data_IF_191660647239
#
_entry.id   IF_191660647239
#
_cell.length_a   1.000
_cell.length_b   1.000
_cell.length_c   1.000
_cell.angle_alpha   90.00
_cell.angle_beta   90.00
_cell.angle_gamma   90.00
#
_symmetry.space_group_name_H-M   'P 1'
#
loop_
_entity.id
_entity.type
_entity.pdbx_description
1 polymer ?
#
# COMPACT_ATOMS: atom_id res chain seq x y z
N UNK A 1 25.79 49.51 8.44
CA UNK A 1 24.44 48.92 9.23
C UNK A 1 24.20 48.37 7.73
N UNK A 2 24.12 48.97 6.80
CA UNK A 2 23.58 48.12 5.43
C UNK A 2 24.11 46.86 4.98
N UNK A 3 25.44 46.73 5.59
CA UNK A 3 25.91 45.60 4.80
C UNK A 3 25.32 44.10 6.06
N UNK A 4 25.31 44.13 7.09
CA UNK A 4 24.73 43.59 7.98
C UNK A 4 23.43 42.47 7.36
N UNK A 5 22.64 43.35 6.78
CA UNK A 5 21.23 42.93 6.26
C UNK A 5 21.54 42.12 5.37
N UNK A 6 22.26 42.29 4.62
CA UNK A 6 22.75 41.61 3.28
C UNK A 6 22.58 39.58 3.38
N UNK A 7 23.72 39.81 4.73
CA UNK A 7 24.52 38.81 5.24
C UNK A 7 23.48 37.51 5.91
N UNK A 8 22.33 38.20 6.68
CA UNK A 8 21.38 37.64 7.21
C UNK A 8 20.07 37.55 6.14
N UNK A 9 19.86 38.51 4.65
CA UNK A 9 19.12 37.33 4.28
C UNK A 9 19.62 36.71 3.15
N UNK A 10 21.32 36.40 2.82
CA UNK A 10 21.86 35.13 2.18
C UNK A 10 21.53 33.83 3.11
N UNK A 11 21.79 34.00 4.43
CA UNK A 11 21.71 32.78 5.66
C UNK A 11 20.29 31.92 5.25
N UNK A 12 19.51 33.24 5.29
CA UNK A 12 17.92 32.98 4.73
C UNK A 12 17.92 31.76 3.43
N UNK A 13 17.91 32.26 2.47
CA UNK A 13 18.40 31.87 1.38
C UNK A 13 18.90 30.32 1.00
N UNK A 14 20.49 30.19 1.84
CA UNK A 14 21.01 28.74 1.68
C UNK A 14 20.45 27.81 2.80
N UNK A 15 19.20 28.14 3.80
CA UNK A 15 18.83 26.89 4.38
C UNK A 15 17.75 26.27 4.37
N UNK A 16 16.54 26.37 2.50
CA UNK A 16 15.74 26.09 2.22
C UNK A 16 15.97 25.06 1.22
N UNK A 17 16.68 23.75 1.01
CA UNK A 17 16.71 23.29 -0.25
C UNK A 17 16.79 21.65 0.45
N UNK A 18 16.98 21.42 1.51
CA UNK A 18 16.34 19.44 1.29
C UNK A 18 15.10 19.24 1.09
N UNK A 19 15.17 19.05 -0.11
CA UNK A 19 13.98 18.35 -0.69
C UNK A 19 13.79 16.69 -0.53
N UNK A 20 13.33 16.42 0.38
CA UNK A 20 13.63 14.98 0.92
C UNK A 20 12.99 14.41 -0.17
N UNK A 21 13.40 13.87 -0.92
CA UNK A 21 13.07 12.97 -2.34
C UNK A 21 12.21 11.42 -1.69
N UNK A 22 10.66 11.26 -1.31
CA UNK A 22 9.74 10.26 -1.28
C UNK A 22 9.99 10.17 -2.35
N UNK A 23 10.62 8.95 -2.86
CA UNK A 23 10.53 8.21 -3.73
C UNK A 23 9.30 7.49 -4.61
N UNK A 24 7.99 7.37 -3.25
CA UNK A 24 7.41 6.79 -3.23
C UNK A 24 6.15 7.77 -3.66
N UNK A 25 5.28 8.09 -4.98
CA UNK A 25 4.61 9.04 -5.29
C UNK A 25 2.81 9.16 -4.85
N UNK A 26 2.67 7.79 -4.89
CA UNK A 26 1.05 7.22 -5.26
C UNK A 26 0.95 5.78 -4.47
N UNK A 27 0.02 5.77 -3.74
CA UNK A 27 -0.57 4.31 -3.68
C UNK A 27 -2.12 3.90 -4.40
N UNK A 28 -2.17 2.76 -4.83
CA UNK A 28 -3.90 2.49 -5.19
C UNK A 28 -4.16 0.95 -4.45
N UNK A 29 -4.80 1.29 -3.34
CA UNK A 29 -4.75 -0.13 -2.63
C UNK A 29 -6.70 -0.35 -2.81
N UNK A 30 -6.80 -1.22 -3.01
CA UNK A 30 -8.11 -2.18 -3.18
C UNK A 30 -8.40 -3.33 -2.74
N UNK A 31 -9.44 -3.54 -1.67
CA UNK A 31 -9.83 -4.82 -1.24
C UNK A 31 -11.12 -5.28 -1.90
N UNK A 32 -11.50 -6.67 -1.96
CA UNK A 32 -12.46 -7.28 -2.42
C UNK A 32 -12.50 -7.99 -1.78
N UNK A 33 -14.17 -8.43 -1.17
CA UNK A 33 -14.85 -9.49 -0.33
C UNK A 33 -14.70 -10.93 -0.92
N UNK A 34 -14.56 -11.88 -0.67
CA UNK A 34 -14.65 -12.91 -1.02
C UNK A 34 -15.95 -13.54 -0.40
N UNK A 35 -17.00 -13.98 -0.72
CA UNK A 35 -17.97 -14.81 -0.53
C UNK A 35 -17.78 -16.09 -0.62
N UNK A 36 -17.54 -16.71 0.94
CA UNK A 36 -17.79 -18.02 1.25
C UNK A 36 -18.46 -18.89 0.56
N UNK A 37 -18.57 -19.70 0.00
CA UNK A 37 -19.70 -20.91 -0.02
C UNK A 37 -20.23 -21.52 1.00
N UNK A 38 -21.17 -22.05 1.08
CA UNK A 38 -21.94 -22.98 1.91
C UNK A 38 -22.14 -23.01 3.52
N UNK A 39 -22.91 -22.76 3.89
CA UNK A 39 -22.78 -22.18 5.65
C UNK A 39 -22.00 -24.03 6.04
N UNK A 40 -21.10 -23.57 7.08
CA UNK A 40 -20.92 -24.49 7.95
C UNK A 40 -21.68 -24.68 9.48
N UNK A 41 -22.51 -25.76 9.30
CA UNK A 41 -23.30 -25.82 10.49
C UNK A 41 -21.94 -27.27 11.37
N UNK A 42 -22.57 -26.86 13.02
CA UNK A 42 -21.91 -27.42 13.78
C UNK A 42 -22.72 -29.04 13.75
N UNK A 43 -22.05 -29.61 14.90
CA UNK A 43 -22.80 -30.46 14.97
C UNK A 43 -24.16 -30.58 15.77
N UNK A 44 -24.61 -29.69 16.19
CA UNK A 44 -25.71 -28.95 17.17
C UNK A 44 -26.43 -28.04 16.37
N UNK A 45 -26.32 -28.02 14.81
CA UNK A 45 -26.94 -27.57 14.29
C UNK A 45 -26.96 -26.16 13.23
N UNK A 46 -26.17 -25.13 14.66
CA UNK A 46 -25.59 -24.12 14.29
C UNK A 46 -24.78 -23.81 13.84
N UNK A 47 -24.91 -22.22 12.94
CA UNK A 47 -23.88 -21.56 12.28
C UNK A 47 -22.49 -21.22 12.55
N UNK A 48 -21.73 -21.20 12.28
CA UNK A 48 -20.27 -20.83 12.42
C UNK A 48 -19.97 -19.80 11.88
N UNK A 49 -20.21 -19.03 12.26
CA UNK A 49 -19.40 -17.70 12.21
C UNK A 49 -18.20 -17.87 11.27
N UNK A 50 -17.86 -17.15 9.97
CA UNK A 50 -17.02 -17.28 9.27
C UNK A 50 -16.24 -15.74 9.19
N UNK A 51 -15.18 -15.86 9.60
CA UNK A 51 -13.98 -14.56 9.29
C UNK A 51 -14.43 -14.39 8.05
N UNK A 52 -14.43 -12.91 7.60
CA UNK A 52 -14.60 -12.34 6.26
C UNK A 52 -13.10 -12.75 5.63
N UNK A 53 -12.84 -13.28 4.50
CA UNK A 53 -11.62 -13.22 3.50
C UNK A 53 -11.93 -12.15 2.50
N UNK A 54 -10.60 -11.81 2.05
CA UNK A 54 -10.50 -10.70 1.24
C UNK A 54 -9.21 -10.60 0.06
N UNK A 55 -9.24 -10.18 -0.87
CA UNK A 55 -8.61 -10.07 -2.11
C UNK A 55 -8.03 -8.69 -1.98
N UNK A 56 -6.53 -8.40 -1.91
CA UNK A 56 -6.45 -7.11 -1.76
C UNK A 56 -5.11 -6.89 -3.08
N UNK A 57 -5.59 -5.95 -3.64
CA UNK A 57 -5.05 -5.43 -5.20
C UNK A 57 -3.98 -4.09 -4.49
N UNK A 58 -2.72 -4.00 -4.25
CA UNK A 58 -1.82 -2.83 -3.62
C UNK A 58 -0.90 -2.33 -4.96
N UNK A 59 -1.13 -0.97 -5.29
CA UNK A 59 -0.17 -0.58 -6.16
C UNK A 59 0.82 0.56 -5.52
N UNK A 60 1.94 0.35 -5.75
CA UNK A 60 2.94 1.73 -5.40
C UNK A 60 3.21 2.30 -6.62
N UNK A 61 3.09 3.21 -7.23
CA UNK A 61 3.91 4.17 -7.93
C UNK A 61 4.78 5.10 -7.73
N UNK A 62 5.95 5.04 -7.83
CA UNK A 62 7.35 5.80 -7.66
C UNK A 62 7.60 6.44 -8.89
N UNK A 63 8.76 7.35 -8.17
CA UNK A 63 9.44 7.89 -9.87
C UNK A 63 10.67 7.81 -9.90
N UNK A 64 11.14 7.03 -8.33
CA UNK A 64 12.61 6.60 -7.89
C UNK A 64 12.13 5.13 -7.86
N UNK A 65 13.15 4.30 -7.77
CA UNK A 65 13.46 3.17 -7.34
C UNK A 65 13.28 2.82 -5.93
N UNK A 66 12.12 1.79 -5.43
CA UNK A 66 11.59 2.10 -4.03
C UNK A 66 11.84 0.28 -3.88
N UNK A 67 12.01 0.11 -2.45
CA UNK A 67 12.22 -1.26 -2.06
C UNK A 67 11.17 -1.75 -0.89
N UNK A 68 10.25 -1.89 -0.88
CA UNK A 68 8.86 -2.55 -0.14
C UNK A 68 9.81 -3.72 0.87
N UNK A 69 9.44 -2.94 2.10
CA UNK A 69 10.15 -4.23 3.18
C UNK A 69 9.08 -4.66 3.76
N UNK A 70 7.87 -3.95 4.88
CA UNK A 70 7.24 -4.74 5.25
C UNK A 70 5.35 -4.62 4.76
N UNK A 71 4.55 -4.52 4.44
CA UNK A 71 2.85 -4.03 4.57
C UNK A 71 1.80 -5.12 5.89
N UNK A 72 1.48 -4.16 6.34
CA UNK A 72 0.19 -4.28 7.51
C UNK A 72 -1.08 -4.11 6.77
N UNK A 73 -1.66 -4.91 6.76
CA UNK A 73 -3.05 -5.16 6.31
C UNK A 73 -3.64 -5.27 7.74
N UNK A 74 -4.53 -4.29 8.37
CA UNK A 74 -5.67 -4.30 9.04
C UNK A 74 -4.80 -5.06 10.43
N UNK A 75 -3.90 -4.23 10.58
CA UNK A 75 -2.48 -4.53 12.23
C UNK A 75 -1.94 -5.40 12.02
N UNK A 76 -1.95 -6.33 10.79
CA UNK A 76 -1.21 -7.70 10.94
C UNK A 76 -0.10 -7.15 9.89
N UNK A 77 1.23 -7.18 10.16
CA UNK A 77 2.27 -7.59 9.38
C UNK A 77 2.66 -8.57 8.47
N UNK A 78 3.41 -8.39 7.32
CA UNK A 78 3.82 -9.28 6.56
C UNK A 78 4.74 -8.38 5.59
N UNK A 79 5.46 -9.94 4.77
CA UNK A 79 7.02 -9.87 3.90
C UNK A 79 5.89 -9.28 2.68
N UNK A 80 6.50 -8.20 1.80
CA UNK A 80 5.92 -7.81 0.66
C UNK A 80 5.99 -9.06 -0.46
N UNK A 81 5.42 -9.52 -1.25
CA UNK A 81 6.40 -10.15 -2.72
C UNK A 81 5.87 -9.03 -4.03
N UNK A 82 6.60 -8.66 -4.48
CA UNK A 82 6.72 -7.48 -4.94
C UNK A 82 7.39 -7.95 -6.84
N UNK A 83 6.13 -6.98 -7.46
CA UNK A 83 6.16 -7.86 -8.87
C UNK A 83 5.67 -6.19 -9.86
N UNK A 84 6.43 -6.26 -10.77
CA UNK A 84 7.25 -4.71 -11.23
C UNK A 84 5.62 -5.04 -12.25
N UNK A 85 4.63 -4.08 -12.31
CA UNK A 85 3.78 -3.70 -13.57
C UNK A 85 4.43 -3.14 -15.03
N UNK A 86 4.96 -4.13 -16.17
CA UNK A 86 5.28 -3.57 -16.85
C UNK A 86 4.04 -2.67 -18.06
N UNK A 87 2.97 -2.80 -17.72
CA UNK A 87 1.86 -2.23 -18.73
C UNK A 87 0.86 -1.30 -17.30
N UNK A 88 0.49 -0.17 -17.98
CA UNK A 88 -0.91 0.71 -17.67
C UNK A 88 -1.32 1.23 -18.47
N UNK A 89 -2.67 1.53 -18.28
CA UNK A 89 -3.39 1.72 -16.98
C UNK A 89 -3.51 0.06 -16.61
N UNK A 90 -3.77 -0.43 -15.49
CA UNK A 90 -3.97 -1.81 -15.04
C UNK A 90 -5.64 -2.01 -14.73
N UNK A 91 -6.21 -2.68 -15.58
CA UNK A 91 -7.66 -3.06 -15.32
C UNK A 91 -8.11 -4.29 -14.58
N UNK A 92 -9.09 -3.95 -13.93
CA UNK A 92 -9.71 -5.06 -13.17
C UNK A 92 -11.03 -5.43 -13.86
N UNK A 93 -10.88 -6.53 -14.41
CA UNK A 93 -12.39 -7.11 -15.14
C UNK A 93 -13.00 -7.98 -13.92
N UNK A 94 -14.34 -7.59 -13.50
CA UNK A 94 -14.90 -8.86 -12.87
C UNK A 94 -15.35 -10.16 -13.74
N UNK A 95 -14.69 -11.25 -13.45
CA UNK A 95 -15.06 -12.75 -13.97
C UNK A 95 -16.40 -12.66 -14.01
N UNK A 96 -17.21 -12.30 -13.78
CA UNK A 96 -18.90 -12.55 -13.71
C UNK A 96 -19.43 -11.71 -14.63
N UNK A 97 -18.90 -10.74 -14.59
CA UNK A 97 -19.49 -9.35 -15.74
C UNK A 97 -18.33 -8.41 -16.07
N UNK A 98 -18.66 -9.10 -17.56
CA UNK A 98 -16.87 -8.77 -18.14
C UNK A 98 -17.43 -7.07 -18.43
N UNK A 99 -18.95 -6.60 -18.59
CA UNK A 99 -18.80 -5.09 -18.50
C UNK A 99 -18.71 -4.19 -17.30
N UNK A 100 -18.19 -5.27 -16.47
CA UNK A 100 -18.02 -3.99 -15.02
C UNK A 100 -16.19 -4.46 -14.75
N UNK A 101 -15.58 -3.48 -16.12
CA UNK A 101 -14.02 -2.94 -15.59
C UNK A 101 -13.96 -2.33 -15.00
N UNK A 102 -13.00 -1.62 -14.17
CA UNK A 102 -12.70 -1.00 -13.35
C UNK A 102 -10.99 -0.66 -13.56
N UNK A 103 -10.27 0.60 -13.59
CA UNK A 103 -9.32 1.09 -13.60
C UNK A 103 -8.84 1.39 -12.34
N UNK A 104 -7.83 0.20 -12.41
CA UNK A 104 -7.08 0.23 -10.94
C UNK A 104 -5.79 1.12 -10.58
N UNK A 105 -5.46 1.03 -11.70
CA UNK A 105 -4.02 2.28 -11.98
C UNK A 105 -4.37 2.70 -13.24
N UNK A 106 -4.40 4.11 -12.91
CA UNK A 106 -4.55 5.18 -14.04
C UNK A 106 -3.22 4.71 -15.14
N UNK A 107 -3.17 5.03 -16.78
CA UNK A 107 -2.30 5.07 -17.26
C UNK A 107 -0.62 6.46 -16.82
N UNK A 108 -0.09 5.99 -16.42
CA UNK A 108 1.38 6.71 -15.76
C UNK A 108 2.56 6.26 -16.27
N UNK A 109 3.83 7.54 -16.59
CA UNK A 109 4.39 7.54 -16.53
C UNK A 109 5.80 6.72 -15.68
N UNK A 110 5.00 6.79 -14.59
CA UNK A 110 6.14 5.88 -13.44
C UNK A 110 5.82 4.76 -13.38
N UNK A 111 7.46 4.42 -12.44
CA UNK A 111 7.42 3.01 -11.99
C UNK A 111 6.35 2.33 -11.10
N UNK A 112 5.75 1.40 -11.28
CA UNK A 112 4.53 0.73 -10.45
C UNK A 112 4.92 -0.66 -9.97
N UNK A 113 5.06 -0.46 -8.87
CA UNK A 113 4.87 -2.35 -8.07
C UNK A 113 3.55 -2.44 -7.91
N UNK A 114 3.40 -3.96 -7.89
CA UNK A 114 1.98 -4.42 -7.45
C UNK A 114 2.92 -5.25 -5.77
N UNK A 115 2.18 -4.99 -5.00
CA UNK A 115 2.34 -5.46 -3.65
C UNK A 115 1.36 -6.85 -3.37
N UNK A 116 1.72 -8.13 -2.70
CA UNK A 116 0.95 -8.99 -2.16
C UNK A 116 1.55 -9.28 -0.79
N UNK A 117 0.67 -9.58 0.22
CA UNK A 117 1.51 -10.06 1.27
C UNK A 117 1.48 -10.85 1.43
N UNK A 118 2.86 -11.75 1.80
CA UNK A 118 3.28 -13.22 1.73
C UNK A 118 2.57 -14.12 2.60
N UNK A 119 2.59 -15.44 2.53
CA UNK A 119 1.68 -16.35 3.84
C UNK A 119 2.28 -16.07 5.08
N UNK A 120 3.48 -15.99 4.94
CA UNK A 120 4.35 -15.58 6.09
C UNK A 120 4.32 -14.15 6.66
N UNK A 121 3.98 -14.35 8.27
CA UNK A 121 3.79 -12.67 8.61
C UNK A 121 5.37 -12.60 9.42
N UNK A 122 5.96 -11.52 9.55
CA UNK A 122 7.34 -11.18 10.31
C UNK A 122 7.44 -11.48 11.44
N UNK A 123 8.10 -11.54 11.52
CA UNK A 123 8.95 -12.09 13.14
C UNK A 123 9.03 -10.77 14.15
N UNK A 124 9.81 -9.77 13.46
CA UNK A 124 10.18 -8.56 14.28
C UNK A 124 9.59 -7.17 13.10
N UNK A 125 8.47 -7.40 13.82
CA UNK A 125 7.72 -5.99 12.50
C UNK A 125 8.22 -4.38 13.33
N UNK A 126 8.61 -3.41 12.34
CA UNK A 126 8.72 -2.31 12.82
C UNK A 126 7.39 -1.40 13.97
N UNK A 127 8.12 -1.41 15.00
CA UNK A 127 7.05 -0.81 16.23
C UNK A 127 6.20 0.84 15.32
N UNK A 128 6.58 1.29 14.12
CA UNK A 128 6.19 2.48 13.96
C UNK A 128 5.04 1.80 12.88
N UNK A 129 5.40 1.19 12.01
CA UNK A 129 4.38 0.17 11.45
C UNK A 129 3.01 -0.38 12.11
N UNK A 130 3.53 -0.89 13.38
CA UNK A 130 2.21 -1.33 14.54
C UNK A 130 1.41 0.05 14.54
N UNK A 131 2.16 0.99 15.37
CA UNK A 131 1.05 1.99 15.97
C UNK A 131 0.66 2.96 14.56
N UNK A 132 1.21 3.06 13.56
CA UNK A 132 0.88 3.67 11.91
C UNK A 132 -1.05 2.52 11.19
N UNK A 133 -0.81 1.39 11.68
CA UNK A 133 -1.90 0.00 11.15
C UNK A 133 -2.93 0.42 12.63
N UNK A 134 -2.96 0.69 13.52
CA UNK A 134 -4.15 1.16 14.47
C UNK A 134 -4.49 2.09 14.41
N UNK A 135 -4.28 3.18 13.03
CA UNK A 135 -5.50 3.56 12.74
C UNK A 135 -5.75 3.64 11.38
N UNK A 136 -5.00 2.82 10.47
CA UNK A 136 -4.92 2.74 8.93
C UNK A 136 -5.21 1.23 8.59
N UNK A 137 -5.94 1.15 7.53
CA UNK A 137 -5.93 -0.07 6.91
C UNK A 137 -4.98 -0.86 6.43
N UNK A 138 -4.65 0.10 5.73
CA UNK A 138 -3.02 -0.28 5.04
C UNK A 138 -2.35 0.37 5.38
N UNK A 139 -0.10 -0.23 5.59
CA UNK A 139 0.56 0.64 5.70
C UNK A 139 1.41 -0.07 5.21
N UNK A 140 2.42 0.99 4.30
CA UNK A 140 3.51 0.10 3.51
C UNK A 140 4.89 0.88 3.97
N UNK A 141 6.03 -0.17 4.63
CA UNK A 141 7.15 0.57 4.79
C UNK A 141 8.17 0.50 3.68
N UNK A 142 9.02 1.42 3.34
CA UNK A 142 9.66 1.13 1.80
C UNK A 142 11.17 2.01 2.46
N UNK A 143 12.26 1.53 1.48
CA UNK A 143 13.41 2.44 1.28
C UNK A 143 13.60 2.84 -0.11
N UNK A 144 13.95 3.90 -0.24
CA UNK A 144 14.15 4.92 -1.52
C UNK A 144 15.53 4.13 -2.06
N UNK A 145 15.69 4.33 -3.13
CA UNK A 145 16.99 4.24 -3.74
C UNK A 145 18.01 5.27 -3.59
N UNK A 146 18.71 5.35 -2.89
CA UNK A 146 20.45 6.13 -2.48
C UNK A 146 20.27 6.22 -0.84
N UNK A 147 19.13 5.72 -0.17
CA UNK A 147 19.00 6.00 1.49
C UNK A 147 18.89 4.36 2.18
N UNK A 148 19.76 3.64 2.45
CA UNK A 148 19.89 2.00 2.43
C UNK A 148 19.36 1.87 3.91
N UNK A 149 19.32 2.87 4.74
CA UNK A 149 19.05 2.57 6.07
C UNK A 149 17.38 3.67 6.91
N UNK A 150 17.01 4.47 5.84
CA UNK A 150 15.90 5.30 6.32
C UNK A 150 14.77 4.62 5.83
N UNK A 151 13.39 4.07 6.46
CA UNK A 151 12.70 3.74 6.64
C UNK A 151 11.42 4.77 6.02
N UNK A 152 10.66 4.68 5.25
CA UNK A 152 9.55 5.78 4.85
C UNK A 152 8.08 5.12 4.78
N UNK A 153 7.20 5.31 5.00
CA UNK A 153 5.82 5.37 5.75
C UNK A 153 5.12 5.71 4.23
N UNK A 154 4.11 5.06 3.86
CA UNK A 154 2.80 5.23 3.40
C UNK A 154 1.45 4.61 4.05
N UNK A 155 0.63 5.55 3.82
CA UNK A 155 -0.74 4.73 5.17
C UNK A 155 -2.03 5.24 3.97
N UNK A 156 -2.86 4.50 4.09
CA UNK A 156 -3.85 4.49 3.54
C UNK A 156 -5.05 4.41 4.80
N UNK A 157 -6.10 5.38 4.94
CA UNK A 157 -6.59 5.16 6.35
C UNK A 157 -7.82 3.53 5.67
N UNK A 158 -8.12 3.92 4.75
CA UNK A 158 -9.30 2.89 4.52
C UNK A 158 -9.01 2.49 3.06
N UNK A 159 -9.31 1.19 2.85
CA UNK A 159 -8.99 0.45 1.31
C UNK A 159 -10.15 0.63 0.35
N UNK A 160 -9.86 1.17 -0.76
CA UNK A 160 -11.49 1.42 -1.72
C UNK A 160 -11.87 -0.15 -1.87
N UNK A 161 -13.58 -0.47 -1.72
CA UNK A 161 -14.18 -1.61 -1.89
C UNK A 161 -14.39 -2.22 -3.12
N UNK A 162 -13.82 -2.82 -3.50
CA UNK A 162 -14.70 -3.76 -5.22
C UNK A 162 -15.80 -4.75 -4.83
N UNK A 163 -16.32 -4.65 -6.20
CA UNK A 163 -17.85 -5.81 -6.42
C UNK A 163 -16.95 -7.22 -5.78
N UNK A 164 -17.98 -7.82 -4.76
CA UNK A 164 -18.01 -8.98 -3.85
C UNK A 164 -17.34 -10.06 -4.80
N UNK A 165 -16.87 -10.91 -4.54
CA UNK A 165 -16.41 -12.50 -5.79
C UNK A 165 -16.88 -13.32 -5.18
N UNK A 166 -17.37 -14.67 -5.64
CA UNK A 166 -17.54 -15.97 -5.09
C UNK A 166 -16.07 -16.36 -5.31
N UNK A 167 -16.01 -17.37 -4.22
CA UNK A 167 -14.79 -18.09 -3.85
C UNK A 167 -14.99 -19.33 -4.64
N UNK A 168 -13.90 -18.94 -5.37
CA UNK A 168 -14.04 -20.80 -6.61
C UNK A 168 -13.08 -22.15 -5.72
#
# INVERSE_FOLDING_TARGET
MKSFYFFLISICFYGGAFAQIEGVSKIYAYKQKLKLGTVRVDESGREVPRKPQYNYFIYLASTTSVKPIEIWINGEAYVPTVSKVTVTPVEYTNAFDPNQSKILVPKIGKNVLQLSPSLTKINKPSLKGKTLSEKNELVIIYQGSGKIDKPYYKVVSKLTELDPVDMQ
#
